data_IF_137654565961
#
_entry.id   IF_137654565961
#
_cell.length_a   1.000
_cell.length_b   1.000
_cell.length_c   1.000
_cell.angle_alpha   90.00
_cell.angle_beta   90.00
_cell.angle_gamma   90.00
#
_symmetry.space_group_name_H-M   'P 1'
#
loop_
_entity.id
_entity.type
_entity.pdbx_description
1 polymer ?
#
# COMPACT_ATOMS: atom_id res chain seq x y z
N UNK A 1 -7.67 11.68 -23.10
CA UNK A 1 -6.83 10.86 -22.68
C UNK A 1 -6.63 9.95 -21.36
N UNK A 2 -6.93 8.82 -21.01
CA UNK A 2 -7.31 8.33 -19.78
C UNK A 2 -6.02 8.91 -19.08
N UNK A 3 -6.57 8.69 -17.47
CA UNK A 3 -5.16 8.54 -16.69
C UNK A 3 -5.83 7.89 -15.26
N UNK A 4 -4.19 7.44 -14.67
CA UNK A 4 -4.76 7.32 -13.30
C UNK A 4 -3.61 8.08 -12.52
N UNK A 5 -4.28 8.41 -11.06
CA UNK A 5 -3.65 9.17 -10.01
C UNK A 5 -3.92 8.29 -8.71
N UNK A 6 -2.79 7.95 -8.23
CA UNK A 6 -2.95 7.44 -6.79
C UNK A 6 -2.40 8.05 -6.12
N UNK A 7 -2.75 8.13 -5.14
CA UNK A 7 -2.38 9.52 -3.73
C UNK A 7 -2.75 8.02 -2.55
N UNK A 8 -1.33 8.10 -1.93
CA UNK A 8 -0.93 7.19 -1.34
C UNK A 8 -0.75 7.79 0.08
N UNK A 9 -1.04 7.30 1.23
CA UNK A 9 -0.60 7.36 2.40
C UNK A 9 0.96 7.03 2.86
N UNK A 10 1.62 7.56 3.22
CA UNK A 10 2.96 7.11 3.46
C UNK A 10 4.60 8.15 3.07
N UNK A 11 5.32 7.92 3.05
CA UNK A 11 6.67 8.12 2.97
C UNK A 11 7.12 9.57 4.14
N UNK A 12 6.20 9.35 4.98
CA UNK A 12 6.66 10.45 5.83
C UNK A 12 6.72 11.89 5.53
N UNK A 13 7.03 13.24 6.67
CA UNK A 13 6.71 14.26 6.11
C UNK A 13 8.24 14.94 5.52
N UNK A 14 9.03 14.39 5.26
CA UNK A 14 10.66 14.54 4.81
C UNK A 14 10.74 14.51 2.89
N UNK A 15 11.49 15.29 2.03
CA UNK A 15 11.55 15.15 0.71
C UNK A 15 12.07 13.78 0.33
N UNK A 16 13.21 13.71 0.93
CA UNK A 16 13.90 12.62 0.80
C UNK A 16 13.18 11.18 1.37
N UNK A 17 12.56 10.63 2.58
CA UNK A 17 11.78 10.15 3.00
C UNK A 17 10.37 9.72 1.89
N UNK A 18 9.70 10.64 1.71
CA UNK A 18 8.63 10.68 0.17
C UNK A 18 9.43 9.60 -0.92
N UNK A 19 10.61 10.64 -1.41
CA UNK A 19 10.96 10.14 -2.34
C UNK A 19 11.71 8.53 -2.59
N UNK A 20 12.20 8.10 -1.24
CA UNK A 20 12.24 6.61 -1.33
C UNK A 20 11.10 5.82 -1.27
N UNK A 21 9.73 6.09 -0.22
CA UNK A 21 8.70 5.36 -0.07
C UNK A 21 8.21 5.34 -1.68
N UNK A 22 7.91 6.60 -2.55
CA UNK A 22 7.79 6.95 -3.91
C UNK A 22 8.30 5.74 -4.91
N UNK A 23 9.40 5.46 -5.16
CA UNK A 23 10.32 4.89 -5.46
C UNK A 23 9.77 3.38 -5.44
N UNK A 24 10.16 2.91 -4.08
CA UNK A 24 9.59 1.56 -3.69
C UNK A 24 8.06 0.91 -4.25
N UNK A 25 6.91 2.11 -3.86
CA UNK A 25 5.88 1.69 -4.37
C UNK A 25 5.58 1.75 -6.29
N UNK A 26 6.83 2.38 -6.84
CA UNK A 26 6.75 2.57 -8.06
C UNK A 26 7.21 0.93 -8.72
N UNK A 27 8.28 0.31 -7.74
CA UNK A 27 8.66 -0.27 -8.17
C UNK A 27 7.28 -2.00 -8.25
N UNK A 28 6.52 -1.94 -6.92
CA UNK A 28 5.89 -2.41 -6.52
C UNK A 28 4.77 -2.49 -7.58
N UNK A 29 4.14 -1.45 -7.99
CA UNK A 29 3.51 -0.89 -9.00
C UNK A 29 3.84 -1.49 -10.29
N UNK A 30 5.12 -1.37 -10.76
CA UNK A 30 5.81 -1.26 -11.96
C UNK A 30 4.83 -2.26 -12.97
N UNK A 31 4.58 -3.27 -13.36
CA UNK A 31 3.33 -4.36 -13.71
C UNK A 31 2.35 -3.57 -14.46
N UNK A 32 1.66 -2.82 -13.80
CA UNK A 32 0.06 -2.21 -13.78
C UNK A 32 0.73 -1.20 -14.54
N UNK A 33 1.68 -0.40 -14.02
CA UNK A 33 2.54 0.63 -14.76
C UNK A 33 2.64 0.69 -16.13
N UNK A 34 3.49 -0.25 -16.44
CA UNK A 34 3.85 -1.03 -17.76
C UNK A 34 2.60 -1.09 -19.12
N UNK A 35 1.55 -1.79 -17.38
CA UNK A 35 0.28 -2.05 -18.65
C UNK A 35 -0.58 -1.01 -18.76
N UNK A 36 -0.68 0.12 -18.35
CA UNK A 36 -1.31 1.36 -17.87
C UNK A 36 -0.57 2.28 -19.73
N UNK A 37 0.96 2.55 -19.35
CA UNK A 37 1.96 2.86 -20.35
C UNK A 37 1.57 2.22 -22.26
N UNK A 38 1.71 1.07 -22.27
CA UNK A 38 1.11 0.29 -23.27
C UNK A 38 -0.28 0.75 -23.90
N UNK A 39 -1.14 1.09 -22.64
CA UNK A 39 -2.90 1.67 -23.54
C UNK A 39 -2.72 2.94 -23.93
N UNK A 40 -1.63 3.63 -23.35
CA UNK A 40 -1.31 5.20 -23.32
C UNK A 40 -2.21 5.84 -22.13
N UNK A 41 -2.12 5.41 -21.43
CA UNK A 41 -2.98 5.96 -20.16
C UNK A 41 -1.24 6.89 -19.34
N UNK A 42 -2.23 7.84 -18.97
CA UNK A 42 -1.11 8.81 -17.88
C UNK A 42 -1.21 7.64 -16.40
N UNK A 43 0.62 7.89 -15.81
CA UNK A 43 0.09 7.51 -14.41
C UNK A 43 0.57 8.42 -13.70
N UNK A 44 0.51 8.51 -12.65
CA UNK A 44 0.41 9.24 -11.29
C UNK A 44 1.09 8.59 -10.00
N UNK A 45 1.95 8.68 -9.07
CA UNK A 45 1.91 7.98 -8.02
C UNK A 45 2.40 9.23 -7.00
N UNK A 46 1.39 9.70 -6.29
CA UNK A 46 1.84 10.70 -5.28
C UNK A 46 1.72 10.21 -3.87
N UNK A 47 3.12 10.75 -3.48
CA UNK A 47 3.37 10.33 -1.94
C UNK A 47 3.10 11.70 -0.97
N UNK A 48 1.65 11.14 -0.49
CA UNK A 48 1.11 12.46 0.40
C UNK A 48 1.52 12.52 1.77
N UNK A 49 2.33 11.54 2.29
CA UNK A 49 3.06 11.56 3.79
C UNK A 49 1.91 11.00 4.87
N UNK A 50 1.21 11.87 5.24
CA UNK A 50 -0.11 11.88 6.71
C UNK A 50 -1.30 11.04 5.98
N UNK A 51 -1.93 10.58 6.22
CA UNK A 51 -3.18 9.96 5.74
C UNK A 51 -4.30 11.22 5.32
N UNK A 52 -4.21 11.99 6.39
CA UNK A 52 -4.63 13.47 6.14
C UNK A 52 -4.44 14.59 4.77
N UNK A 53 -3.28 14.06 4.67
CA UNK A 53 -2.39 14.91 3.60
C UNK A 53 -3.35 14.08 2.05
N UNK A 54 -3.19 12.62 2.20
CA UNK A 54 -3.83 12.23 1.06
C UNK A 54 -4.85 11.84 1.25
N UNK A 55 -5.82 12.14 1.83
CA UNK A 55 -7.75 12.37 1.53
C UNK A 55 -7.66 13.65 1.06
N UNK A 56 -7.02 14.76 1.55
CA UNK A 56 -7.40 16.14 1.46
C UNK A 56 -6.54 16.36 -0.02
N UNK A 57 -5.21 15.52 -0.78
CA UNK A 57 -4.69 15.81 -1.66
C UNK A 57 -5.73 14.72 -2.97
N UNK A 58 -6.24 13.90 -2.65
CA UNK A 58 -7.43 12.92 -3.40
C UNK A 58 -8.73 13.74 -3.29
N UNK A 59 -9.28 14.54 -2.58
CA UNK A 59 -9.97 14.87 -2.82
C UNK A 59 -9.94 16.91 -3.74
N UNK A 60 -9.22 17.11 -3.44
CA UNK A 60 -8.43 18.11 -4.29
C UNK A 60 -8.67 17.75 -5.95
N UNK A 61 -8.17 16.17 -6.05
CA UNK A 61 -7.74 15.50 -7.35
C UNK A 61 -9.46 15.16 -7.98
N UNK A 62 -9.93 15.00 -7.25
CA UNK A 62 -11.62 14.74 -7.87
C UNK A 62 -11.84 15.75 -8.38
N UNK A 63 -11.90 16.87 -7.70
CA UNK A 63 -12.10 18.61 -8.53
C UNK A 63 -11.44 19.02 -9.80
N UNK A 64 -9.75 19.11 -9.76
CA UNK A 64 -9.17 19.40 -11.12
C UNK A 64 -8.64 18.51 -11.55
N UNK A 65 -8.42 16.88 -11.89
CA UNK A 65 -8.35 16.16 -12.42
C UNK A 65 -10.06 15.19 -12.67
N UNK A 66 -11.13 15.77 -13.21
CA UNK A 66 -12.07 15.26 -13.10
C UNK A 66 -12.51 13.84 -14.17
N UNK A 67 -11.42 13.58 -15.09
CA UNK A 67 -11.82 12.53 -16.61
C UNK A 67 -10.80 11.95 -15.96
N UNK A 68 -9.87 11.61 -14.98
CA UNK A 68 -8.73 10.53 -14.08
C UNK A 68 -9.28 9.70 -13.39
N UNK A 69 -9.21 8.48 -13.44
CA UNK A 69 -9.36 7.62 -12.01
C UNK A 69 -8.34 8.08 -10.92
N UNK A 70 -8.98 8.50 -10.35
CA UNK A 70 -8.28 9.00 -8.94
C UNK A 70 -8.45 8.28 -7.59
N UNK A 71 -7.65 7.63 -7.35
CA UNK A 71 -7.44 6.61 -6.08
C UNK A 71 -6.86 6.83 -4.91
N UNK A 72 -7.56 6.79 -4.00
CA UNK A 72 -6.83 6.73 -2.73
C UNK A 72 -6.48 5.52 -2.05
N UNK A 73 -5.44 5.41 -1.66
CA UNK A 73 -5.16 3.92 -1.17
C UNK A 73 -3.90 4.40 -0.03
N UNK A 74 -4.70 3.59 1.62
CA UNK A 74 -4.38 4.12 2.69
C UNK A 74 -4.25 2.76 3.58
N UNK A 75 -3.28 3.24 4.99
CA UNK A 75 -3.54 1.84 5.89
C UNK A 75 -5.37 2.07 6.63
N UNK A 76 -5.39 0.88 6.77
CA UNK A 76 -6.66 1.11 7.68
C UNK A 76 -7.18 1.01 8.87
N UNK A 77 -5.47 1.38 9.48
CA UNK A 77 -4.96 1.22 11.28
C UNK A 77 -5.94 0.72 12.24
N UNK A 78 -7.02 0.11 11.61
CA UNK A 78 -7.62 -1.52 12.10
C UNK A 78 -8.09 -2.01 11.61
N UNK A 79 -9.06 -3.05 12.17
CA UNK A 79 -9.56 -3.97 11.75
C UNK A 79 -10.47 -3.45 10.77
N UNK A 80 -11.03 -4.28 9.50
CA UNK A 80 -12.29 -3.73 8.55
C UNK A 80 -13.15 -4.81 8.60
N UNK A 81 -14.04 -4.36 9.51
CA UNK A 81 -15.29 -5.24 9.87
C UNK A 81 -16.40 -4.55 9.14
N UNK A 82 -16.73 -3.41 8.56
CA UNK A 82 -17.56 -2.41 7.51
C UNK A 82 -17.69 -3.59 6.36
N UNK A 83 -18.39 -3.61 5.56
CA UNK A 83 -19.39 -4.03 4.58
C UNK A 83 -18.36 -3.72 3.29
N UNK A 84 -17.77 -2.25 3.08
CA UNK A 84 -17.24 -1.26 2.44
C UNK A 84 -16.15 -0.89 3.04
N UNK A 85 -15.10 -0.72 2.38
CA UNK A 85 -13.90 0.38 2.45
C UNK A 85 -14.49 1.61 3.10
N UNK A 86 -14.91 2.55 2.28
CA UNK A 86 -15.78 3.69 2.29
C UNK A 86 -16.85 3.58 4.06
N UNK A 87 -17.33 3.40 3.89
CA UNK A 87 -18.01 3.14 5.54
C UNK A 87 -17.15 2.86 6.50
N UNK A 88 -15.77 1.87 6.38
CA UNK A 88 -14.63 1.96 7.82
C UNK A 88 -13.92 2.87 7.75
N UNK A 89 -13.60 3.46 6.40
CA UNK A 89 -12.86 5.02 6.38
C UNK A 89 -13.64 6.08 6.98
N UNK A 90 -14.87 6.32 6.59
CA UNK A 90 -16.10 6.98 7.26
C UNK A 90 -16.47 6.97 9.01
N UNK A 91 -16.07 5.83 9.53
CA UNK A 91 -16.21 5.71 10.78
C UNK A 91 -15.38 5.76 11.65
N UNK A 92 -14.35 5.48 11.22
CA UNK A 92 -12.95 5.58 11.82
C UNK A 92 -11.93 7.10 11.38
N UNK A 93 -12.25 7.54 10.40
CA UNK A 93 -11.87 9.21 10.06
C UNK A 93 -12.86 9.92 9.94
N UNK A 94 -14.03 10.07 10.12
CA UNK A 94 -14.95 10.99 10.20
C UNK A 94 -14.70 11.43 8.76
N UNK A 95 -14.14 11.39 7.84
CA UNK A 95 -14.46 11.27 6.52
C UNK A 95 -15.83 11.47 5.87
N UNK A 96 -16.44 12.36 5.72
CA UNK A 96 -18.04 12.35 5.45
C UNK A 96 -18.35 12.09 4.11
N UNK A 97 -17.41 12.91 3.31
CA UNK A 97 -17.80 13.29 1.89
C UNK A 97 -17.22 11.28 1.26
N UNK A 98 -16.49 11.01 1.58
CA UNK A 98 -15.94 9.55 1.13
C UNK A 98 -17.16 8.52 0.70
N UNK A 99 -17.98 8.80 1.36
CA UNK A 99 -19.58 7.87 1.05
C UNK A 99 -19.98 8.50 -0.45
N UNK A 100 -19.93 9.91 -1.29
CA UNK A 100 -19.77 10.52 -2.46
C UNK A 100 -18.99 9.88 -3.36
N UNK A 101 -18.18 8.29 -3.23
CA UNK A 101 -16.81 8.12 -4.06
C UNK A 101 -17.39 6.87 -4.41
N UNK A 102 -16.99 6.59 -5.83
CA UNK A 102 -17.02 5.33 -6.36
C UNK A 102 -16.21 4.21 -4.98
N UNK A 103 -17.03 3.13 -5.11
CA UNK A 103 -16.10 2.57 -3.86
C UNK A 103 -14.65 1.67 -4.84
N UNK A 104 -14.49 1.59 -5.44
CA UNK A 104 -13.30 1.31 -6.55
C UNK A 104 -12.71 2.43 -6.60
N UNK A 105 -12.74 3.90 -6.17
CA UNK A 105 -11.55 4.75 -5.75
C UNK A 105 -10.77 4.71 -4.25
N UNK A 106 -11.93 3.95 -3.78
CA UNK A 106 -10.80 3.36 -2.25
C UNK A 106 -10.34 2.52 -2.01
N UNK A 107 -9.27 2.18 -1.91
CA UNK A 107 -7.88 1.12 -1.34
C UNK A 107 -7.54 0.80 -0.34
N UNK A 108 -7.18 0.24 0.05
CA UNK A 108 -7.07 -0.27 1.80
C UNK A 108 -4.96 -1.09 1.54
N UNK A 109 -4.47 -0.57 2.57
CA UNK A 109 -2.85 -1.41 2.40
C UNK A 109 -3.01 -2.11 3.78
N UNK A 110 -3.88 -2.39 4.71
CA UNK A 110 -4.70 -2.85 5.50
C UNK A 110 -3.93 -3.69 6.71
N UNK A 111 -4.04 -4.03 7.96
CA UNK A 111 -3.78 -3.12 8.97
C UNK A 111 -2.53 -1.62 8.58
N UNK A 112 -1.74 -2.18 8.27
CA UNK A 112 -0.46 -1.82 8.12
C UNK A 112 -0.01 -1.95 6.37
N UNK A 113 0.99 -1.08 5.53
CA UNK A 113 1.45 -1.50 4.63
C UNK A 113 2.09 -3.07 4.68
N UNK A 114 2.97 -2.49 5.89
CA UNK A 114 3.73 -3.63 6.68
C UNK A 114 3.27 -4.97 6.47
N UNK A 115 1.94 -5.63 6.35
CA UNK A 115 1.05 -6.31 6.31
C UNK A 115 1.71 -6.94 4.74
N UNK A 116 1.86 -6.19 3.63
CA UNK A 116 2.12 -6.67 2.75
C UNK A 116 3.39 -7.52 2.36
N UNK A 117 4.63 -6.73 3.52
CA UNK A 117 5.77 -7.17 3.14
C UNK A 117 5.81 -8.59 4.13
N UNK A 118 5.12 -8.68 5.20
CA UNK A 118 4.65 -10.48 5.29
C UNK A 118 4.64 -11.39 4.61
N UNK A 119 4.08 -11.17 3.88
CA UNK A 119 3.52 -12.31 2.55
C UNK A 119 4.65 -12.66 1.97
N UNK A 120 5.97 -12.14 1.78
CA UNK A 120 6.96 -12.27 0.70
C UNK A 120 8.18 -12.25 2.18
N UNK A 121 8.22 -13.59 2.96
CA UNK A 121 8.87 -13.80 3.85
C UNK A 121 10.49 -14.21 3.20
N UNK A 122 10.33 -14.41 1.72
CA UNK A 122 11.71 -15.39 1.61
C UNK A 122 12.94 -13.46 1.53
N UNK A 123 11.92 -12.72 0.59
CA UNK A 123 12.57 -11.49 0.46
C UNK A 123 12.83 -10.49 1.53
N UNK A 124 11.97 -10.73 2.83
CA UNK A 124 12.12 -10.74 3.98
C UNK A 124 13.72 -10.95 4.57
N UNK A 125 13.81 -12.39 4.39
CA UNK A 125 15.05 -12.92 4.90
C UNK A 125 16.13 -12.23 4.13
N UNK A 126 16.55 -12.25 2.81
CA UNK A 126 17.28 -12.42 1.74
C UNK A 126 17.80 -10.66 2.04
N UNK A 127 17.12 -9.86 2.52
CA UNK A 127 16.84 -8.29 2.76
C UNK A 127 17.83 -8.44 3.96
N UNK A 128 17.70 -8.85 5.39
CA UNK A 128 17.93 -8.99 6.32
C UNK A 128 18.88 -10.10 6.50
N UNK A 129 19.12 -10.91 6.04
CA UNK A 129 20.59 -11.82 6.09
C UNK A 129 20.64 -12.57 7.19
N UNK A 130 21.79 -13.14 7.71
CA UNK A 130 22.46 -13.69 8.78
C UNK A 130 21.59 -13.27 10.10
N UNK A 131 21.16 -14.64 10.81
CA UNK A 131 19.76 -14.30 12.21
C UNK A 131 18.72 -13.59 11.82
N UNK A 132 18.30 -13.49 10.75
CA UNK A 132 16.46 -13.28 10.29
C UNK A 132 16.24 -14.19 10.94
N UNK A 133 15.15 -13.72 11.74
CA UNK A 133 14.26 -14.80 12.48
C UNK A 133 13.28 -15.26 12.15
N UNK A 134 12.77 -16.08 10.77
CA UNK A 134 11.08 -16.52 10.09
C UNK A 134 10.25 -17.13 10.99
N UNK A 135 10.90 -17.39 12.13
CA UNK A 135 9.84 -18.38 12.99
C UNK A 135 9.32 -17.19 13.81
N UNK A 136 9.79 -16.00 13.40
CA UNK A 136 8.73 -14.87 14.25
C UNK A 136 7.45 -13.80 13.22
N UNK A 137 7.30 -14.67 12.17
CA UNK A 137 6.22 -14.31 11.10
C UNK A 137 5.56 -15.37 11.16
N UNK A 138 4.04 -14.46 11.40
CA UNK A 138 3.00 -15.19 11.50
C UNK A 138 2.64 -16.34 9.81
N UNK A 139 2.88 -17.65 10.23
CA UNK A 139 1.98 -18.32 9.17
C UNK A 139 0.53 -18.14 8.79
N UNK A 140 0.06 -17.90 8.45
CA UNK A 140 -1.21 -17.43 7.62
C UNK A 140 -1.34 -17.10 6.26
N UNK A 141 -2.55 -17.82 5.69
CA UNK A 141 -2.69 -17.94 3.92
C UNK A 141 -3.07 -16.83 3.60
N UNK A 142 -3.58 -15.53 4.84
CA UNK A 142 -3.97 -14.33 4.27
C UNK A 142 -3.31 -13.12 5.83
N UNK A 143 -2.42 -12.26 4.85
CA UNK A 143 -1.96 -11.71 5.56
C UNK A 143 -1.93 -10.02 6.76
N UNK A 144 -3.43 -10.17 5.61
CA UNK A 144 -4.04 -8.71 6.13
C UNK A 144 -5.56 -8.92 7.34
N UNK A 145 -5.20 -10.18 7.60
CA UNK A 145 -5.56 -10.91 9.17
C UNK A 145 -4.78 -10.24 9.88
N UNK A 146 -3.38 -9.69 9.87
CA UNK A 146 -2.47 -9.93 11.10
C UNK A 146 -3.12 -8.60 11.52
N UNK A 147 -3.23 -8.21 12.65
CA UNK A 147 -3.27 -6.78 13.34
C UNK A 147 -2.12 -6.22 13.22
N UNK A 148 -2.20 -4.80 13.25
CA UNK A 148 -0.84 -3.60 13.64
C UNK A 148 -0.21 -4.11 14.37
N UNK A 149 -0.72 -4.67 15.45
CA UNK A 149 0.68 -4.95 16.76
C UNK A 149 1.45 -5.66 16.30
N UNK A 150 0.95 -6.75 15.79
CA UNK A 150 0.97 -8.31 15.56
C UNK A 150 2.42 -7.95 14.74
N UNK A 151 1.75 -7.30 13.44
CA UNK A 151 2.89 -7.09 12.17
C UNK A 151 4.19 -6.59 13.41
N UNK A 152 4.09 -5.21 13.49
CA UNK A 152 5.00 -4.51 14.30
C UNK A 152 5.73 -5.08 15.37
N UNK A 153 5.26 -6.20 15.89
CA UNK A 153 6.07 -7.18 16.99
C UNK A 153 6.82 -8.46 16.13
N UNK A 154 6.14 -8.81 15.08
CA UNK A 154 6.71 -9.94 14.28
C UNK A 154 7.97 -9.54 13.49
N UNK A 155 7.45 -8.29 12.78
CA UNK A 155 8.96 -7.14 11.84
C UNK A 155 10.09 -7.00 12.87
N UNK A 156 9.73 -6.73 14.41
CA UNK A 156 10.44 -6.19 15.28
C UNK A 156 11.78 -7.82 15.83
N UNK A 157 11.05 -8.89 16.02
CA UNK A 157 11.35 -10.05 16.40
C UNK A 157 12.28 -10.86 15.44
N UNK A 158 11.88 -10.64 14.26
CA UNK A 158 12.92 -11.40 12.98
C UNK A 158 13.23 -10.81 12.66
N UNK A 159 14.06 -9.25 13.14
CA UNK A 159 15.20 -8.49 12.35
C UNK A 159 16.08 -8.10 13.82
N UNK A 160 15.79 -7.89 14.51
CA UNK A 160 16.52 -7.08 15.58
C UNK A 160 17.69 -8.28 16.14
N UNK A 161 17.87 -9.41 15.92
CA UNK A 161 19.62 -9.88 15.79
C UNK A 161 20.24 -9.95 14.28
N UNK A 162 19.55 -9.22 13.40
CA UNK A 162 20.50 -9.35 11.88
C UNK A 162 21.40 -8.39 12.46
N UNK A 163 22.56 -7.67 11.08
CA UNK A 163 23.12 -6.53 11.13
C UNK A 163 22.26 -5.37 10.90
N UNK A 164 21.83 -5.17 9.84
CA UNK A 164 20.36 -4.16 9.59
C UNK A 164 20.09 -3.70 11.03
N UNK A 165 19.87 -4.49 12.04
CA UNK A 165 18.99 -4.47 13.23
C UNK A 165 17.26 -4.48 13.01
N UNK A 166 17.02 -3.83 14.10
CA UNK A 166 14.93 -3.71 13.87
C UNK A 166 14.98 -3.15 12.59
N UNK A 167 13.21 -3.47 12.47
CA UNK A 167 12.68 -2.92 11.42
C UNK A 167 11.96 -1.31 11.54
N UNK A 168 12.46 -0.98 10.51
CA UNK A 168 12.57 0.85 10.28
C UNK A 168 11.44 1.27 9.52
N UNK A 169 10.19 1.36 9.77
CA UNK A 169 9.31 1.47 8.81
C UNK A 169 9.97 2.54 7.44
N UNK A 170 10.64 3.68 7.79
CA UNK A 170 10.75 4.95 7.05
C UNK A 170 12.32 4.55 6.28
N UNK A 171 13.25 3.53 6.87
CA UNK A 171 14.57 2.72 6.43
C UNK A 171 14.22 1.90 5.54
N UNK A 172 14.04 1.05 6.30
CA UNK A 172 13.87 -0.60 5.70
C UNK A 172 12.09 -0.60 4.16
N UNK A 173 11.24 0.03 4.98
CA UNK A 173 9.88 -0.20 4.42
C UNK A 173 10.08 0.16 2.71
N UNK A 174 10.08 1.30 2.65
CA UNK A 174 10.22 1.79 1.08
C UNK A 174 11.08 0.88 0.40
N UNK A 175 12.08 0.40 0.76
CA UNK A 175 13.30 -0.48 -0.21
C UNK A 175 12.49 -2.24 -0.01
N UNK A 176 12.24 -2.63 0.67
CA UNK A 176 11.43 -3.95 0.83
C UNK A 176 10.22 -3.85 -0.07
N UNK A 177 9.47 -3.10 0.24
CA UNK A 177 8.21 -2.71 -0.89
C UNK A 177 8.28 -2.84 -2.32
N UNK A 178 9.66 -2.69 -2.38
CA UNK A 178 10.06 -2.82 -4.08
C UNK A 178 11.10 -3.53 -4.61
N UNK A 179 10.65 -4.76 -3.49
CA UNK A 179 11.67 -6.04 -3.38
C UNK A 179 10.88 -7.15 -3.61
N UNK A 180 9.91 -6.90 -2.90
CA UNK A 180 8.99 -8.13 -2.47
C UNK A 180 8.30 -8.35 -3.93
N UNK A 181 8.12 -10.11 -3.86
CA UNK A 181 7.23 -10.94 -5.31
C UNK A 181 5.38 -10.04 -5.00
N UNK A 182 5.57 -9.67 -6.19
CA UNK A 182 4.08 -9.22 -6.06
C UNK A 182 2.78 -10.09 -6.47
N UNK A 183 3.49 -11.20 -7.24
CA UNK A 183 2.64 -12.00 -7.11
C UNK A 183 2.41 -13.14 -5.60
N UNK A 184 3.62 -13.02 -5.08
CA UNK A 184 3.53 -13.61 -4.02
C UNK A 184 2.36 -12.95 -2.55
N UNK A 185 3.04 -11.31 -2.80
CA UNK A 185 1.98 -10.59 -2.04
C UNK A 185 0.41 -10.40 -2.35
N UNK A 186 0.12 -10.69 -3.48
CA UNK A 186 -1.46 -10.60 -4.08
C UNK A 186 -2.32 -11.69 -3.63
N UNK A 187 -1.65 -13.05 -4.02
CA UNK A 187 -2.26 -14.19 -3.24
C UNK A 187 -2.39 -14.28 -1.71
N UNK A 188 -1.55 -13.28 -1.08
CA UNK A 188 -1.81 -14.00 0.52
C UNK A 188 -2.34 -12.52 0.65
N UNK A 189 -2.73 -11.29 -0.02
CA UNK A 189 -3.00 -10.37 0.81
C UNK A 189 -4.40 -9.57 -0.47
N UNK A 190 -5.79 -9.93 0.05
CA UNK A 190 -6.79 -9.49 -0.54
C UNK A 190 -6.87 -8.30 -1.47
N UNK A 191 -6.80 -6.90 -0.10
CA UNK A 191 -6.80 -5.54 -0.26
C UNK A 191 -5.67 -5.41 -1.63
N UNK A 192 -4.56 -5.54 -1.01
CA UNK A 192 -3.88 -6.10 -2.66
C UNK A 192 -4.25 -6.21 -3.59
N UNK A 193 -4.34 -7.36 -3.51
CA UNK A 193 -4.90 -7.84 -4.79
C UNK A 193 -6.30 -7.31 -5.69
N UNK A 194 -7.10 -6.85 -4.91
CA UNK A 194 -8.24 -5.65 -4.79
C UNK A 194 -7.77 -4.49 -5.81
N UNK A 195 -6.58 -4.40 -5.22
CA UNK A 195 -6.11 -2.39 -5.79
C UNK A 195 -5.51 -3.06 -7.07
N UNK A 196 -4.91 -4.44 -7.58
CA UNK A 196 -4.19 -4.40 -8.52
C UNK A 196 -5.15 -5.15 -9.57
N UNK A 197 -6.71 -5.64 -9.27
CA UNK A 197 -7.53 -6.29 -10.27
C UNK A 197 -8.40 -4.63 -10.44
N UNK A 198 -9.11 -4.05 -10.01
CA UNK A 198 -9.12 -2.67 -9.92
C UNK A 198 -8.30 -1.51 -10.94
N UNK A 199 -7.33 -1.98 -10.71
CA UNK A 199 -6.09 -0.62 -11.43
C UNK A 199 -6.48 -1.82 -12.89
N UNK A 200 -6.02 -3.19 -13.09
CA UNK A 200 -6.45 -3.79 -14.30
C UNK A 200 -7.24 -3.45 -15.03
N UNK A 201 -8.34 -3.64 -14.77
CA UNK A 201 -9.97 -3.39 -15.25
C UNK A 201 -10.44 -2.35 -15.70
N UNK A 202 -9.53 -1.28 -14.88
CA UNK A 202 -9.89 0.15 -15.25
C UNK A 202 -9.16 0.42 -16.72
N UNK A 203 -7.84 -0.71 -17.07
CA UNK A 203 -7.31 -0.14 -17.74
C UNK A 203 -7.43 -0.38 -19.31
N UNK A 204 -8.15 -2.20 -18.82
CA UNK A 204 -9.18 -3.09 -19.92
C UNK A 204 -9.91 -2.05 -20.58
N UNK A 205 -10.96 -1.12 -19.91
CA UNK A 205 -11.89 -0.50 -20.12
C UNK A 205 -11.33 0.58 -20.48
N UNK A 206 -10.68 1.67 -21.12
CA UNK A 206 -10.26 2.83 -20.92
C UNK A 206 -9.84 3.13 -22.55
#
# INVERSE_FOLDING_TARGET
>A
MSEIRIYVEGGGDGRESKAAFRRGMSDFLSEIKELACSRKIGWNLVACGSRNNAFRDFQTAVKTHRDAFNVLLVDAEDSVTSSSIRQHLRTRDSWENIVNMQETQCQLMVEVMENWLLADTETLAEFYGQNFNRNAIPNTQNVECISKSTVETALINATRRTQKGEYHKIRHGPELLGLVNVATVRNRAPYCDRLFVTLTDFIAEA
#
